data_IF_804601131505
#
_entry.id   IF_804601131505
#
_cell.length_a   1.000
_cell.length_b   1.000
_cell.length_c   1.000
_cell.angle_alpha   90.00
_cell.angle_beta   90.00
_cell.angle_gamma   90.00
#
_symmetry.space_group_name_H-M   'P 1'
#
loop_
_entity.id
_entity.type
_entity.pdbx_description
1 polymer ?
#
# COMPACT_ATOMS: atom_id res chain seq x y z
N UNK A 1 -7.72 7.01 6.27
CA UNK A 1 -8.10 5.52 5.41
C UNK A 1 -7.45 4.80 5.13
N UNK A 2 -7.89 3.16 5.28
CA UNK A 2 -6.77 2.46 4.97
C UNK A 2 -6.61 2.29 2.96
N UNK A 3 -5.28 2.16 2.91
CA UNK A 3 -5.21 1.99 1.56
C UNK A 3 -5.93 1.22 0.45
N UNK A 4 -6.97 0.11 1.42
CA UNK A 4 -7.74 -0.67 0.10
C UNK A 4 -8.93 0.09 -0.60
N UNK A 5 -9.12 1.24 0.10
CA UNK A 5 -9.98 2.34 0.03
C UNK A 5 -9.38 3.30 -1.29
N UNK A 6 -8.16 2.87 -1.62
CA UNK A 6 -7.36 3.81 -2.79
C UNK A 6 -8.02 4.03 -4.25
N UNK A 7 -7.70 5.03 -4.58
CA UNK A 7 -8.50 5.40 -5.99
C UNK A 7 -7.10 5.43 -7.11
N UNK A 8 -7.70 4.80 -8.26
CA UNK A 8 -6.46 4.42 -9.25
C UNK A 8 -6.32 5.92 -9.49
N UNK A 9 -5.49 6.33 -10.17
CA UNK A 9 -4.59 7.60 -9.94
C UNK A 9 -4.46 8.28 -9.03
N UNK A 10 -4.70 7.80 -7.67
CA UNK A 10 -4.40 8.67 -6.88
C UNK A 10 -3.30 8.52 -5.82
N UNK A 11 -2.29 9.29 -5.38
CA UNK A 11 -1.73 9.08 -4.43
C UNK A 11 -1.57 9.35 -3.00
N UNK A 12 -1.17 8.40 -2.22
CA UNK A 12 -1.33 8.54 -0.83
C UNK A 12 0.03 8.84 0.10
N UNK A 13 0.03 8.71 1.20
CA UNK A 13 0.90 8.53 1.87
C UNK A 13 0.91 7.69 3.24
N UNK A 14 1.68 6.82 3.72
CA UNK A 14 1.93 5.97 4.46
C UNK A 14 1.58 6.73 6.17
N UNK A 15 0.38 6.16 6.70
CA UNK A 15 0.72 6.70 8.29
C UNK A 15 1.01 5.60 9.27
N UNK A 16 0.34 4.44 8.59
CA UNK A 16 0.91 3.43 10.19
C UNK A 16 0.26 2.00 8.94
N UNK A 17 1.25 1.21 9.60
CA UNK A 17 1.47 0.22 9.30
C UNK A 17 1.21 -1.32 11.03
N UNK A 18 -0.42 -1.67 10.61
CA UNK A 18 -0.99 -2.75 11.49
C UNK A 18 -0.35 -3.73 10.79
N UNK A 19 0.60 -4.17 10.60
CA UNK A 19 0.85 -5.74 10.16
C UNK A 19 1.79 -6.37 11.00
N UNK A 20 1.82 -8.04 10.90
CA UNK A 20 2.99 -8.55 11.65
C UNK A 20 4.32 -8.14 10.98
N UNK A 21 5.09 -8.36 12.17
CA UNK A 21 6.54 -7.46 11.81
C UNK A 21 7.74 -8.14 10.48
N UNK A 22 7.02 -9.68 10.23
CA UNK A 22 7.77 -10.30 9.25
C UNK A 22 7.57 -9.88 7.79
N UNK A 23 6.02 -9.38 7.62
CA UNK A 23 4.65 -8.75 6.24
C UNK A 23 5.62 -7.31 6.41
N UNK A 24 5.70 -6.70 7.98
CA UNK A 24 6.36 -4.91 7.20
C UNK A 24 7.22 -5.10 7.16
N UNK A 25 8.35 -5.69 7.72
CA UNK A 25 10.34 -5.91 6.58
C UNK A 25 10.02 -6.29 5.68
N UNK A 26 8.81 -6.87 4.62
CA UNK A 26 8.84 -7.11 3.21
C UNK A 26 8.28 -6.03 2.41
N UNK A 27 7.66 -5.35 3.40
CA UNK A 27 7.14 -3.49 2.72
C UNK A 27 7.88 -2.77 2.71
N UNK A 28 8.98 -2.86 3.87
CA UNK A 28 10.07 -1.76 3.68
C UNK A 28 11.01 -1.83 3.34
N UNK A 29 11.52 -3.38 2.73
CA UNK A 29 12.73 -3.98 1.49
C UNK A 29 12.15 -3.11 0.23
N UNK A 30 10.39 -3.25 0.26
CA UNK A 30 10.34 -2.79 -1.01
C UNK A 30 9.77 -0.72 -0.84
N UNK A 31 10.23 -0.44 -0.29
CA UNK A 31 10.09 1.18 0.02
C UNK A 31 8.81 1.86 0.60
N UNK A 32 8.13 0.87 1.12
CA UNK A 32 7.04 0.98 2.14
C UNK A 32 7.37 1.38 3.35
N UNK A 33 7.57 2.42 3.38
CA UNK A 33 7.89 2.89 5.17
C UNK A 33 7.06 3.91 5.20
N UNK A 34 7.02 4.87 6.69
CA UNK A 34 6.19 5.51 7.52
C UNK A 34 6.61 7.03 6.63
N UNK A 35 5.53 7.61 6.04
CA UNK A 35 5.78 8.62 5.00
C UNK A 35 5.96 9.09 3.80
N UNK A 36 6.04 7.81 3.59
CA UNK A 36 6.48 7.23 2.03
C UNK A 36 4.97 7.52 0.92
N UNK A 37 5.38 8.17 -0.21
CA UNK A 37 3.70 7.89 -1.08
C UNK A 37 4.10 6.82 -1.56
N UNK A 38 2.36 6.77 -2.25
CA UNK A 38 2.07 5.25 -2.62
C UNK A 38 1.25 5.81 -3.59
N UNK A 39 1.44 5.10 -4.60
CA UNK A 39 0.74 5.42 -5.97
C UNK A 39 -0.68 4.81 -6.37
N UNK A 40 -1.90 4.69 -6.71
CA UNK A 40 -2.43 3.70 -6.85
C UNK A 40 -2.75 3.58 -8.46
N UNK A 41 -1.96 2.24 -8.57
CA UNK A 41 -2.28 2.06 -10.43
C UNK A 41 -3.26 1.42 -10.72
N UNK A 42 -4.01 0.34 -9.95
CA UNK A 42 -5.18 -0.35 -10.08
C UNK A 42 -5.60 -0.86 -8.90
N UNK A 43 -7.16 -0.63 -8.86
CA UNK A 43 -7.81 -1.10 -7.57
C UNK A 43 -9.13 -1.47 -8.69
N UNK A 44 -9.76 -2.73 -8.57
CA UNK A 44 -10.69 -3.04 -9.33
C UNK A 44 -11.61 -3.74 -8.39
N UNK A 45 -11.31 -3.70 -6.89
CA UNK A 45 -12.26 -4.15 -5.89
C UNK A 45 -12.36 -6.14 -5.78
N UNK A 46 -11.29 -6.95 -6.40
CA UNK A 46 -11.01 -8.41 -6.60
C UNK A 46 -9.87 -8.44 -5.33
N UNK A 47 -9.85 -7.95 -4.30
CA UNK A 47 -8.77 -8.32 -3.34
C UNK A 47 -7.27 -7.80 -3.59
N UNK A 48 -7.25 -7.45 -5.29
CA UNK A 48 -5.61 -7.23 -5.47
C UNK A 48 -5.66 -5.88 -5.98
N UNK A 49 -4.77 -5.03 -5.25
CA UNK A 49 -4.34 -4.12 -5.56
C UNK A 49 -2.55 -3.53 -6.09
N UNK A 50 -3.00 -3.38 -7.54
CA UNK A 50 -1.64 -2.43 -8.10
C UNK A 50 -1.10 -1.38 -7.34
N UNK A 51 0.13 -1.08 -7.10
CA UNK A 51 0.81 0.13 -6.44
C UNK A 51 1.72 0.10 -7.05
N UNK A 52 2.30 1.50 -7.05
CA UNK A 52 3.52 2.14 -6.94
C UNK A 52 4.90 2.53 -6.04
N UNK A 53 5.52 2.56 -5.54
CA UNK A 53 6.13 2.74 -4.75
C UNK A 53 7.81 3.38 -4.99
N UNK A 54 8.10 4.78 -4.96
CA UNK A 54 9.44 4.48 -5.22
C UNK A 54 10.15 3.71 -6.34
N UNK A 55 9.28 3.84 -7.36
CA UNK A 55 9.57 4.16 -8.75
C UNK A 55 8.88 2.06 -8.95
N UNK A 56 9.01 1.33 -8.05
CA UNK A 56 8.76 0.04 -7.86
C UNK A 56 7.13 -0.54 -8.20
N UNK A 57 6.79 -1.33 -9.32
CA UNK A 57 5.34 -1.78 -9.06
C UNK A 57 5.37 -2.82 -8.61
N UNK A 58 4.01 -3.19 -8.06
CA UNK A 58 3.66 -4.17 -7.25
C UNK A 58 2.56 -3.86 -6.88
N UNK A 59 1.89 -5.60 -6.83
CA UNK A 59 0.60 -5.94 -6.58
C UNK A 59 0.62 -6.91 -4.99
N UNK A 60 -0.98 -6.13 -4.40
CA UNK A 60 -0.62 -6.46 -2.47
C UNK A 60 -2.38 -6.42 -2.26
N UNK A 61 -2.16 -7.92 -1.57
CA UNK A 61 -3.80 -8.29 -1.52
C UNK A 61 -4.36 -7.76 -0.32
N UNK A 62 -5.88 -7.95 -0.12
CA UNK A 62 -6.49 -6.98 0.69
C UNK A 62 -6.56 -7.02 2.30
N UNK A 63 -5.96 -8.38 2.33
CA UNK A 63 -5.66 -8.55 3.83
C UNK A 63 -4.21 -7.98 4.63
N UNK A 64 -3.33 -7.21 3.28
CA UNK A 64 -2.59 -6.48 3.83
C UNK A 64 -2.89 -5.13 3.30
N UNK A 65 -3.84 -4.55 2.46
CA UNK A 65 -4.12 -2.74 2.32
C UNK A 65 -5.05 -2.78 3.16
N UNK A 66 -5.68 -3.30 3.76
CA UNK A 66 -6.87 -2.82 4.83
C UNK A 66 -6.10 -2.54 6.09
N UNK A 67 -4.71 -2.62 5.94
CA UNK A 67 -4.36 -2.35 7.42
C UNK A 67 -2.80 -1.61 7.57
N UNK A 68 -2.91 -0.95 6.41
CA UNK A 68 -1.95 0.04 5.68
C UNK A 68 -3.12 1.13 6.12
N UNK A 69 -2.90 2.14 6.80
CA UNK A 69 -2.91 3.53 7.28
C UNK A 69 -2.73 4.15 6.51
N UNK A 70 -3.04 4.82 5.13
CA UNK A 70 -2.88 6.27 4.24
C UNK A 70 -3.36 7.54 4.72
N UNK A 71 -2.78 8.68 4.28
CA UNK A 71 -3.81 9.94 4.48
C UNK A 71 -3.64 10.54 2.84
#
# INVERSE_FOLDING_TARGET
MTLDKGRPGQEYTVAALALPQAVEHRLEALGMTLGTKISVLENKGRGIMVVKVRGTRFAVGRGITRKIEVL
#
